data_IF_787562980975
#
_entry.id   IF_787562980975
#
_cell.length_a   1.000
_cell.length_b   1.000
_cell.length_c   1.000
_cell.angle_alpha   90.00
_cell.angle_beta   90.00
_cell.angle_gamma   90.00
#
_symmetry.space_group_name_H-M   'P 1'
#
loop_
_entity.id
_entity.type
_entity.pdbx_description
1 polymer ?
#
# COMPACT_ATOMS: atom_id res chain seq x y z
N UNK A 1 -55.05 33.40 -2.15
CA UNK A 1 -54.18 33.29 -3.56
C UNK A 1 -53.51 31.78 -2.71
N UNK A 2 -53.75 31.19 -3.82
CA UNK A 2 -53.38 29.44 -4.45
C UNK A 2 -51.97 28.69 -3.47
N UNK A 3 -52.36 28.08 -3.32
CA UNK A 3 -51.54 26.54 -3.07
C UNK A 3 -50.20 26.23 -4.04
N UNK A 4 -49.55 26.15 -4.01
CA UNK A 4 -48.73 24.79 -4.75
C UNK A 4 -47.59 23.89 -4.09
N UNK A 5 -47.79 22.58 -3.98
CA UNK A 5 -46.97 22.03 -3.68
C UNK A 5 -46.06 21.60 -5.33
N UNK A 6 -45.42 20.33 -4.59
CA UNK A 6 -44.69 19.50 -5.92
C UNK A 6 -43.25 19.50 -6.57
N UNK A 7 -42.32 18.98 -6.12
CA UNK A 7 -42.04 17.23 -6.41
C UNK A 7 -40.76 16.73 -6.05
N UNK A 8 -40.58 15.72 -5.28
CA UNK A 8 -39.68 14.38 -5.85
C UNK A 8 -38.47 14.67 -6.87
N UNK A 9 -37.61 13.93 -6.51
CA UNK A 9 -36.40 13.03 -7.26
C UNK A 9 -36.33 13.45 -8.61
N UNK A 10 -35.15 13.74 -9.67
CA UNK A 10 -34.33 12.47 -10.40
C UNK A 10 -33.01 13.16 -10.75
N UNK A 11 -32.13 12.15 -10.69
CA UNK A 11 -30.78 12.46 -11.27
C UNK A 11 -31.11 12.85 -12.83
N UNK A 12 -30.05 13.70 -13.43
CA UNK A 12 -29.25 13.73 -14.67
C UNK A 12 -27.87 14.59 -15.29
N UNK A 13 -27.16 13.39 -14.63
CA UNK A 13 -25.67 13.38 -15.30
C UNK A 13 -25.80 14.38 -16.75
N UNK A 14 -24.68 15.57 -16.48
CA UNK A 14 -23.98 15.46 -17.63
C UNK A 14 -23.05 16.90 -18.02
N UNK A 15 -22.17 16.74 -17.99
CA UNK A 15 -21.14 17.58 -18.19
C UNK A 15 -21.04 19.35 -18.75
N UNK A 16 -19.83 19.66 -17.94
CA UNK A 16 -18.52 21.00 -18.27
C UNK A 16 -18.31 21.25 -16.99
N UNK A 17 -16.93 21.47 -17.04
CA UNK A 17 -16.07 21.67 -17.66
C UNK A 17 -15.13 22.68 -17.09
N UNK A 18 -13.63 22.16 -16.76
CA UNK A 18 -12.64 23.42 -16.77
C UNK A 18 -12.83 23.71 -15.24
N UNK A 19 -12.03 23.39 -14.25
CA UNK A 19 -11.21 24.88 -13.57
C UNK A 19 -10.45 24.04 -12.26
N UNK A 20 -10.53 23.01 -12.10
CA UNK A 20 -9.25 22.38 -11.08
C UNK A 20 -8.54 21.29 -11.72
N UNK A 21 -8.37 20.83 -12.93
CA UNK A 21 -7.45 20.61 -13.37
C UNK A 21 -5.88 20.86 -13.04
N UNK A 22 -5.72 21.98 -12.83
CA UNK A 22 -4.08 22.78 -13.58
C UNK A 22 -2.83 22.72 -12.13
N UNK A 23 -3.89 22.13 -10.67
CA UNK A 23 -2.88 21.48 -9.53
C UNK A 23 -2.25 20.43 -9.45
N UNK A 24 -3.12 18.94 -9.77
CA UNK A 24 -3.25 17.69 -9.73
C UNK A 24 -1.94 17.12 -11.20
N UNK A 25 -2.47 17.22 -12.49
CA UNK A 25 -1.46 16.98 -13.21
C UNK A 25 0.00 17.19 -13.13
N UNK A 26 0.58 18.54 -12.32
CA UNK A 26 2.21 18.52 -12.03
C UNK A 26 2.42 17.42 -11.43
N UNK A 27 2.36 16.64 -10.63
CA UNK A 27 2.90 15.61 -9.58
C UNK A 27 3.04 14.07 -10.35
N UNK A 28 2.70 13.93 -11.76
CA UNK A 28 2.82 12.47 -12.52
C UNK A 28 4.07 12.63 -13.28
N UNK A 29 4.89 13.69 -13.22
CA UNK A 29 6.18 13.86 -14.41
C UNK A 29 7.47 13.90 -13.86
N UNK A 30 8.02 13.48 -12.29
CA UNK A 30 8.76 13.19 -11.81
C UNK A 30 9.10 12.39 -11.01
N UNK A 31 9.38 11.29 -11.43
CA UNK A 31 10.05 9.71 -10.56
C UNK A 31 11.03 9.73 -11.03
N UNK A 32 11.88 10.56 -12.18
CA UNK A 32 12.93 10.66 -12.17
C UNK A 32 14.23 11.91 -11.55
N UNK A 33 13.81 11.41 -10.39
CA UNK A 33 15.25 12.15 -9.80
C UNK A 33 16.22 11.55 -10.61
N UNK A 34 17.22 12.81 -10.75
CA UNK A 34 18.69 12.31 -11.57
C UNK A 34 19.50 11.37 -10.62
N UNK A 35 19.49 10.28 -11.30
CA UNK A 35 20.50 8.98 -10.66
C UNK A 35 21.08 9.70 -9.87
N UNK A 36 21.49 9.59 -8.19
CA UNK A 36 22.39 9.76 -7.60
C UNK A 36 24.02 8.86 -7.70
N UNK A 37 24.60 9.68 -7.86
CA UNK A 37 25.43 9.58 -8.55
C UNK A 37 26.60 8.20 -7.54
N UNK A 38 26.71 7.30 -7.84
CA UNK A 38 27.80 6.28 -7.25
C UNK A 38 28.90 6.15 -7.56
N UNK A 39 30.26 5.75 -6.75
CA UNK A 39 31.52 5.85 -6.51
C UNK A 39 31.72 4.16 -7.35
N UNK A 40 32.79 3.95 -7.62
CA UNK A 40 33.19 2.16 -8.02
C UNK A 40 33.00 1.57 -7.12
N UNK A 41 33.14 1.98 -6.05
CA UNK A 41 33.53 1.07 -5.08
C UNK A 41 31.77 0.18 -4.23
N UNK A 42 31.01 1.33 -4.32
CA UNK A 42 29.83 1.57 -4.24
C UNK A 42 28.84 0.75 -5.44
N UNK A 43 29.22 0.90 -7.08
CA UNK A 43 28.92 -0.01 -7.48
C UNK A 43 29.39 -1.60 -7.57
N UNK A 44 30.55 -1.94 -6.91
CA UNK A 44 31.04 -2.76 -6.91
C UNK A 44 30.65 -3.90 -5.85
N UNK A 45 29.90 -2.98 -4.51
CA UNK A 45 29.00 -3.21 -3.78
C UNK A 45 27.69 -3.95 -3.84
N UNK A 46 27.15 -3.33 -5.00
CA UNK A 46 25.73 -3.52 -5.21
C UNK A 46 25.36 -4.61 -6.15
N UNK A 47 27.05 -4.84 -6.61
CA UNK A 47 27.28 -6.81 -7.62
C UNK A 47 27.59 -7.66 -6.27
N UNK A 48 27.85 -7.27 -5.15
CA UNK A 48 27.64 -8.45 -4.20
C UNK A 48 26.58 -8.70 -3.42
N UNK A 49 25.55 -7.28 -3.36
CA UNK A 49 24.71 -7.77 -2.99
C UNK A 49 23.61 -8.38 -3.94
N UNK A 50 23.63 -8.49 -4.95
CA UNK A 50 22.98 -9.82 -5.71
C UNK A 50 23.05 -10.66 -5.62
N UNK A 51 24.74 -11.08 -5.26
CA UNK A 51 25.00 -12.65 -5.21
C UNK A 51 24.69 -12.97 -3.40
N UNK A 52 24.00 -12.24 -2.50
CA UNK A 52 23.90 -12.40 -1.11
C UNK A 52 22.88 -13.16 -0.85
N UNK A 53 23.22 -14.52 0.15
CA UNK A 53 22.11 -16.00 0.20
C UNK A 53 21.47 -15.61 2.08
N UNK A 54 21.87 -14.24 2.86
CA UNK A 54 20.99 -14.10 4.29
C UNK A 54 20.61 -12.72 3.67
N UNK A 55 19.89 -12.86 4.92
CA UNK A 55 19.40 -11.38 5.04
C UNK A 55 20.57 -10.86 6.39
N UNK A 56 21.18 -11.12 7.19
CA UNK A 56 22.41 -10.86 7.70
C UNK A 56 23.61 -9.81 6.98
N UNK A 57 23.47 -11.06 6.12
CA UNK A 57 25.20 -10.53 5.13
C UNK A 57 24.23 -9.32 4.28
N UNK A 58 22.86 -9.62 3.84
CA UNK A 58 22.39 -8.05 3.06
C UNK A 58 22.63 -6.75 3.92
N UNK A 59 22.08 -6.85 5.28
CA UNK A 59 22.41 -6.02 6.54
C UNK A 59 24.01 -5.47 6.71
N UNK A 60 24.63 -5.99 6.72
CA UNK A 60 25.99 -5.91 7.20
C UNK A 60 26.52 -4.95 5.36
N UNK A 61 26.48 -5.48 4.42
CA UNK A 61 26.68 -4.84 3.07
C UNK A 61 25.98 -3.50 3.21
N UNK A 62 24.43 -3.35 3.62
CA UNK A 62 23.58 -2.18 3.80
C UNK A 62 24.18 -0.95 4.60
N UNK A 63 24.75 -1.62 5.52
CA UNK A 63 25.22 -0.83 6.83
C UNK A 63 26.65 0.12 6.01
N UNK A 64 27.84 -1.00 5.07
CA UNK A 64 28.53 -0.78 4.86
C UNK A 64 28.05 0.48 3.97
N UNK A 65 27.16 -0.17 2.90
CA UNK A 65 26.86 1.49 1.95
C UNK A 65 27.20 2.62 2.18
N UNK A 66 25.59 2.39 3.33
CA UNK A 66 25.78 3.87 4.21
C UNK A 66 26.90 4.45 4.57
N UNK A 67 27.84 3.84 5.35
CA UNK A 67 28.66 4.44 5.77
C UNK A 67 30.12 5.62 4.29
N UNK A 68 29.97 4.97 3.40
CA UNK A 68 30.29 4.84 2.01
C UNK A 68 29.26 6.59 1.81
N UNK A 69 28.31 6.25 2.03
CA UNK A 69 27.49 7.57 1.44
C UNK A 69 28.29 8.97 1.66
N UNK A 70 28.47 9.59 -0.03
CA UNK A 70 28.66 10.93 -0.21
C UNK A 70 27.49 11.84 0.26
N UNK A 71 27.88 12.80 1.25
CA UNK A 71 26.80 13.84 1.35
C UNK A 71 25.39 13.14 1.49
N UNK A 72 24.82 12.73 2.69
CA UNK A 72 23.29 11.91 2.71
C UNK A 72 22.11 12.96 3.41
N UNK A 73 23.05 13.97 4.12
CA UNK A 73 22.32 14.58 5.00
C UNK A 73 21.45 15.19 3.77
N UNK A 74 19.67 15.57 3.62
CA UNK A 74 19.08 16.37 3.25
C UNK A 74 18.16 15.54 2.29
N UNK A 75 18.99 14.33 2.02
CA UNK A 75 19.14 14.04 0.15
C UNK A 75 18.63 12.34 0.50
N UNK A 76 19.04 11.34 1.51
CA UNK A 76 18.91 10.19 1.79
C UNK A 76 18.82 10.07 3.76
N UNK A 77 19.28 11.31 4.64
CA UNK A 77 19.14 10.96 5.39
C UNK A 77 18.53 12.50 6.11
N UNK A 78 17.98 12.56 7.25
CA UNK A 78 17.52 14.03 8.07
C UNK A 78 18.62 14.10 8.61
N UNK A 79 18.53 15.09 8.27
CA UNK A 79 20.21 16.08 9.30
C UNK A 79 20.02 16.56 10.56
N UNK A 80 18.87 15.59 11.66
CA UNK A 80 18.58 15.88 12.56
C UNK A 80 18.83 13.84 13.02
N UNK A 81 19.09 13.22 12.36
CA UNK A 81 19.55 11.94 12.73
C UNK A 81 20.77 11.33 12.65
N UNK A 82 21.60 10.85 13.07
CA UNK A 82 22.58 10.27 12.72
C UNK A 82 22.75 9.46 11.24
N UNK A 83 22.97 9.45 10.53
CA UNK A 83 23.47 8.65 9.26
C UNK A 83 23.60 6.80 9.15
N UNK A 84 24.17 6.60 10.61
CA UNK A 84 24.63 5.50 10.88
C UNK A 84 23.20 4.59 11.85
N UNK A 85 22.20 5.31 11.53
CA UNK A 85 21.23 4.71 11.84
C UNK A 85 20.66 3.47 11.15
N UNK A 86 20.02 2.49 12.10
CA UNK A 86 19.73 1.29 11.08
C UNK A 86 18.88 0.37 11.90
N UNK A 87 18.14 0.13 10.87
CA UNK A 87 16.84 -0.61 11.31
C UNK A 87 16.72 -1.84 10.69
N UNK A 88 17.07 -3.20 11.55
CA UNK A 88 16.40 -4.20 11.28
C UNK A 88 15.54 -4.73 10.92
N UNK A 89 14.58 -5.39 9.78
CA UNK A 89 13.53 -5.87 9.75
C UNK A 89 13.74 -6.92 8.83
N UNK A 90 12.78 -7.59 8.45
CA UNK A 90 12.06 -9.12 7.88
C UNK A 90 11.68 -10.05 8.46
N UNK A 91 11.30 -11.25 8.47
CA UNK A 91 10.68 -12.16 8.69
C UNK A 91 10.63 -11.65 10.64
N UNK A 92 9.37 -11.58 11.04
CA UNK A 92 8.90 -11.64 12.41
C UNK A 92 9.00 -13.03 12.98
N UNK A 93 8.56 -14.14 11.93
CA UNK A 93 8.91 -15.56 13.06
C UNK A 93 8.66 -16.22 11.50
N UNK A 94 9.92 -17.02 11.13
CA UNK A 94 10.32 -17.75 10.27
C UNK A 94 9.41 -19.53 10.37
N UNK A 95 9.22 -19.99 11.09
CA UNK A 95 8.64 -20.79 11.41
C UNK A 95 7.19 -20.78 11.51
N UNK A 96 6.64 -19.04 11.23
CA UNK A 96 4.95 -19.37 11.02
C UNK A 96 4.71 -18.48 9.83
N UNK A 97 5.88 -17.67 9.39
CA UNK A 97 5.50 -16.77 8.45
C UNK A 97 4.97 -17.60 7.01
N UNK A 98 4.20 -16.27 6.80
CA UNK A 98 3.10 -17.52 5.46
C UNK A 98 3.11 -16.55 3.98
N UNK A 99 4.57 -15.75 3.86
CA UNK A 99 4.66 -15.11 2.61
C UNK A 99 3.87 -13.46 2.49
N UNK A 100 3.29 -13.41 3.66
CA UNK A 100 2.54 -11.68 3.66
C UNK A 100 4.12 -10.97 3.72
N UNK A 101 4.33 -9.51 3.24
CA UNK A 101 5.39 -8.41 3.41
C UNK A 101 4.72 -7.84 3.53
N UNK A 102 4.60 -6.44 4.67
CA UNK A 102 4.37 -5.20 4.34
C UNK A 102 5.87 -4.41 4.71
N UNK A 103 5.69 -3.49 3.38
CA UNK A 103 6.41 -2.51 3.06
C UNK A 103 5.98 -1.04 3.79
N UNK A 104 6.78 -0.62 4.34
CA UNK A 104 6.12 1.16 5.24
C UNK A 104 7.60 1.84 4.65
N UNK A 105 7.06 3.13 5.07
CA UNK A 105 8.03 4.46 4.57
C UNK A 105 9.34 4.35 5.49
N UNK A 106 9.12 4.19 6.45
CA UNK A 106 10.30 4.53 7.56
C UNK A 106 9.88 4.03 9.25
N UNK A 107 10.65 4.18 10.15
CA UNK A 107 10.31 3.76 11.60
C UNK A 107 10.65 5.36 11.61
N UNK A 108 9.36 5.61 13.04
CA UNK A 108 9.46 7.10 13.42
C UNK A 108 10.41 7.29 14.69
N UNK A 109 11.34 8.27 14.73
CA UNK A 109 12.48 9.07 15.77
C UNK A 109 12.33 9.96 16.11
N UNK A 110 10.72 10.70 16.06
CA UNK A 110 10.48 11.95 16.28
C UNK A 110 10.99 12.08 17.67
N UNK A 111 10.35 11.40 18.64
CA UNK A 111 11.15 11.31 19.90
C UNK A 111 12.59 11.77 20.40
N UNK A 112 13.30 10.59 19.58
CA UNK A 112 14.94 10.57 19.77
C UNK A 112 14.79 11.92 19.30
N UNK A 113 14.26 12.50 18.19
CA UNK A 113 14.90 13.82 17.77
C UNK A 113 14.71 14.76 18.83
N UNK A 114 13.52 15.05 19.16
CA UNK A 114 13.10 15.69 20.54
C UNK A 114 13.98 15.76 21.60
N UNK A 115 14.84 14.90 21.94
CA UNK A 115 15.88 14.47 23.20
C UNK A 115 17.29 15.18 22.53
N UNK A 116 17.01 15.19 21.27
CA UNK A 116 18.51 15.53 21.23
C UNK A 116 19.11 14.28 21.00
N UNK A 117 18.81 13.70 20.95
CA UNK A 117 19.77 11.76 21.27
C UNK A 117 20.86 11.87 19.86
N UNK A 118 21.67 11.97 19.88
CA UNK A 118 22.81 11.97 18.45
C UNK A 118 23.73 10.99 18.68
N UNK A 119 23.73 9.83 19.13
CA UNK A 119 24.53 8.32 19.20
C UNK A 119 23.25 7.53 18.20
N UNK A 120 23.88 6.94 17.42
CA UNK A 120 23.36 5.77 16.40
C UNK A 120 22.83 5.01 17.07
N UNK A 121 21.25 4.96 16.57
CA UNK A 121 20.43 3.44 16.77
C UNK A 121 20.48 2.65 15.65
N UNK A 122 20.90 1.12 16.06
CA UNK A 122 20.82 -0.20 15.26
C UNK A 122 19.47 -0.67 16.38
N UNK A 123 18.63 -1.34 15.81
CA UNK A 123 17.39 -1.39 16.45
C UNK A 123 16.82 -2.63 15.46
N UNK A 124 16.10 -3.76 16.19
CA UNK A 124 15.48 -4.85 15.59
C UNK A 124 14.09 -4.81 15.76
N UNK A 125 13.44 -4.47 15.06
CA UNK A 125 11.96 -3.64 14.95
C UNK A 125 11.35 -4.63 14.71
N UNK A 126 11.68 -6.20 14.36
CA UNK A 126 10.95 -7.34 14.63
C UNK A 126 10.37 -7.99 15.80
N UNK A 127 11.30 -7.66 16.77
CA UNK A 127 10.81 -7.43 17.89
C UNK A 127 10.10 -6.48 18.77
N UNK A 128 10.11 -5.29 17.99
CA UNK A 128 8.77 -4.18 18.93
C UNK A 128 7.69 -4.33 17.75
N UNK A 129 7.67 -4.71 16.66
CA UNK A 129 6.39 -5.61 15.44
C UNK A 129 5.92 -6.62 16.74
N UNK A 130 6.26 -7.46 17.22
CA UNK A 130 5.88 -8.64 17.82
C UNK A 130 5.42 -8.69 19.18
N UNK A 131 6.20 -7.60 19.64
CA UNK A 131 5.80 -7.46 21.06
C UNK A 131 4.68 -6.37 21.33
N UNK A 132 4.07 -5.50 20.25
CA UNK A 132 3.52 -4.19 20.21
C UNK A 132 3.84 -3.24 20.62
N UNK A 133 5.39 -3.30 21.42
CA UNK A 133 6.04 -1.55 22.19
C UNK A 133 7.16 -1.94 21.23
N UNK A 134 7.56 -0.17 20.98
CA UNK A 134 8.76 0.20 20.63
C UNK A 134 9.38 1.28 21.61
N UNK A 135 10.39 0.99 21.77
CA UNK A 135 11.16 2.18 22.78
C UNK A 135 10.98 3.82 22.46
N UNK A 136 10.27 4.47 21.18
CA UNK A 136 9.36 5.27 21.30
C UNK A 136 8.29 5.06 21.26
N UNK A 137 7.40 4.69 21.69
CA UNK A 137 6.12 4.65 22.11
C UNK A 137 5.10 3.36 21.54
N UNK A 138 3.76 3.37 21.61
CA UNK A 138 3.03 2.77 20.92
C UNK A 138 3.08 2.74 19.30
N UNK A 139 3.01 1.63 18.69
CA UNK A 139 3.17 1.43 17.23
C UNK A 139 1.69 1.92 16.73
N UNK A 140 1.57 3.20 16.54
CA UNK A 140 -0.27 3.19 16.52
C UNK A 140 -0.66 2.75 14.84
N UNK A 141 0.73 2.64 14.24
CA UNK A 141 -0.44 1.64 13.10
C UNK A 141 -0.24 -0.04 13.32
N UNK A 142 0.59 -1.00 14.27
CA UNK A 142 0.09 -2.45 14.48
C UNK A 142 -1.54 -2.61 14.47
N UNK A 143 -1.99 -1.91 14.68
CA UNK A 143 -3.45 -2.38 14.99
C UNK A 143 -4.14 -2.56 13.53
N UNK A 144 -3.55 -1.60 12.98
CA UNK A 144 -3.93 -1.57 10.94
C UNK A 144 -3.02 -2.71 10.10
N UNK A 145 -2.17 -2.83 10.46
CA UNK A 145 -1.48 -4.23 10.30
C UNK A 145 -1.36 -5.65 10.66
N UNK A 146 -2.33 -5.49 12.06
CA UNK A 146 -2.78 -7.13 12.56
C UNK A 146 -3.73 -6.73 11.79
N UNK A 147 -4.95 -5.64 11.88
CA UNK A 147 -5.77 -6.11 10.90
C UNK A 147 -6.63 -6.63 9.70
N UNK A 148 -5.18 -5.83 9.08
CA UNK A 148 -4.76 -6.41 7.41
C UNK A 148 -4.61 -8.06 7.48
N UNK A 149 -3.66 -8.16 8.23
CA UNK A 149 -3.18 -9.91 8.68
C UNK A 149 -4.51 -10.79 8.79
N UNK A 150 -5.48 -10.45 9.80
CA UNK A 150 -6.29 -11.18 10.01
C UNK A 150 -7.54 -11.67 8.38
N UNK A 151 -7.56 -10.00 8.03
CA UNK A 151 -8.04 -10.25 6.77
C UNK A 151 -7.58 -11.03 5.47
N UNK A 152 -6.48 -10.68 5.53
CA UNK A 152 -5.91 -11.94 4.46
C UNK A 152 -5.75 -13.14 5.57
N UNK A 153 -6.09 -13.42 6.40
CA UNK A 153 -6.14 -15.05 6.80
C UNK A 153 -7.35 -15.59 6.58
N UNK A 154 -8.70 -14.68 6.42
CA UNK A 154 -9.52 -15.05 6.61
C UNK A 154 -10.04 -15.08 5.11
N UNK A 155 -9.53 -14.64 4.08
CA UNK A 155 -9.27 -14.92 2.58
C UNK A 155 -8.47 -16.40 2.41
N UNK A 156 -7.68 -16.54 2.97
CA UNK A 156 -7.40 -17.71 2.63
C UNK A 156 -7.71 -18.97 3.64
N UNK A 157 -9.01 -18.54 4.51
CA UNK A 157 -9.69 -19.89 5.15
C UNK A 157 -11.02 -19.33 5.39
N UNK A 158 -11.61 -19.48 4.21
CA UNK A 158 -13.34 -19.03 3.87
C UNK A 158 -14.41 -19.91 4.97
N UNK A 159 -14.73 -19.21 5.53
CA UNK A 159 -15.92 -19.76 6.52
C UNK A 159 -15.33 -20.00 7.57
N UNK A 160 -14.19 -19.89 7.99
CA UNK A 160 -13.46 -20.06 9.44
C UNK A 160 -13.58 -18.65 10.19
N UNK A 161 -14.03 -18.66 11.35
CA UNK A 161 -13.67 -17.45 12.18
C UNK A 161 -12.47 -17.49 12.55
N UNK A 162 -11.37 -16.33 12.50
CA UNK A 162 -10.00 -16.42 12.99
C UNK A 162 -9.76 -16.23 14.94
N UNK A 163 -9.59 -17.07 15.38
CA UNK A 163 -9.79 -17.04 16.53
C UNK A 163 -8.05 -16.78 17.21
N UNK A 164 -6.93 -16.36 16.22
CA UNK A 164 -5.46 -16.20 16.41
C UNK A 164 -5.72 -14.72 16.96
N UNK A 165 -4.43 -14.80 18.20
CA UNK A 165 -4.29 -13.43 18.76
C UNK A 165 -3.86 -12.35 17.76
N UNK A 166 -3.67 -10.96 17.67
CA UNK A 166 -3.00 -10.53 17.59
C UNK A 166 -1.31 -10.55 17.45
N UNK A 167 -0.72 -11.18 18.00
CA UNK A 167 0.70 -11.28 18.29
C UNK A 167 0.63 -12.96 17.65
N UNK A 168 -0.06 -13.76 17.26
CA UNK A 168 0.23 -14.89 16.11
C UNK A 168 -0.29 -14.19 15.30
N UNK A 169 -0.84 -13.27 14.91
CA UNK A 169 -1.07 -12.71 13.58
C UNK A 169 0.04 -12.44 13.14
N UNK A 170 1.12 -11.21 13.95
CA UNK A 170 2.33 -11.17 13.57
C UNK A 170 3.22 -11.69 13.48
N UNK A 171 2.91 -12.68 14.07
CA UNK A 171 4.29 -14.19 13.75
C UNK A 171 4.02 -14.41 12.30
N UNK A 172 3.03 -14.28 11.29
CA UNK A 172 3.10 -14.66 10.03
C UNK A 172 3.58 -13.79 9.03
N UNK A 173 3.76 -12.23 9.50
CA UNK A 173 4.38 -11.46 7.95
C UNK A 173 5.90 -11.47 8.34
N UNK A 174 5.86 -10.42 7.38
CA UNK A 174 7.52 -10.07 7.41
C UNK A 174 7.07 -8.17 7.12
N UNK A 175 7.99 -7.46 7.44
CA UNK A 175 8.16 -6.16 7.77
C UNK A 175 9.31 -5.74 6.74
N UNK A 176 9.16 -4.45 6.23
CA UNK A 176 10.41 -3.91 5.18
C UNK A 176 9.94 -2.74 5.53
N UNK A 177 10.73 -1.39 5.99
CA UNK A 177 11.05 -0.47 6.20
C UNK A 177 11.93 0.42 4.74
N UNK A 178 11.30 1.32 4.06
CA UNK A 178 12.20 1.54 2.72
C UNK A 178 13.45 2.37 2.90
N UNK A 179 13.32 3.48 4.02
CA UNK A 179 14.10 3.94 4.69
C UNK A 179 14.60 3.18 5.98
N UNK A 180 15.92 2.58 5.93
CA UNK A 180 16.50 2.10 7.36
C UNK A 180 16.97 3.10 8.41
N UNK A 181 17.27 4.74 7.69
CA UNK A 181 17.60 5.61 9.30
C UNK A 181 16.86 5.96 9.74
N UNK A 182 15.47 5.56 9.38
CA UNK A 182 14.23 5.91 10.38
C UNK A 182 14.28 7.10 9.92
N UNK A 183 12.91 8.14 9.86
CA UNK A 183 12.27 9.76 10.04
C UNK A 183 11.55 10.44 10.93
N UNK A 184 11.14 11.59 10.67
CA UNK A 184 10.13 12.40 11.49
C UNK A 184 9.06 12.37 11.14
N UNK A 185 8.90 11.49 10.01
CA UNK A 185 7.13 11.13 9.72
C UNK A 185 6.25 12.23 8.95
N UNK A 186 7.24 12.99 8.11
CA UNK A 186 6.98 14.21 7.43
C UNK A 186 6.97 13.32 5.67
N UNK A 187 5.87 14.55 5.52
CA UNK A 187 5.30 14.14 4.14
C UNK A 187 6.50 14.90 2.77
N UNK A 188 7.62 14.10 3.19
CA UNK A 188 8.69 14.65 2.05
C UNK A 188 9.44 13.91 1.42
N UNK A 189 10.52 13.81 0.31
CA UNK A 189 10.99 13.13 -0.39
C UNK A 189 12.22 11.87 0.37
N UNK A 190 12.72 12.73 1.47
CA UNK A 190 14.08 11.74 1.77
C UNK A 190 13.64 10.03 1.75
N UNK A 191 13.03 9.57 2.21
CA UNK A 191 12.12 8.03 2.63
C UNK A 191 12.30 7.68 0.95
N UNK A 192 11.97 8.38 -0.14
CA UNK A 192 11.78 8.01 -1.75
C UNK A 192 13.31 7.73 -2.13
N UNK A 193 13.82 8.67 -1.93
CA UNK A 193 15.34 9.41 -2.36
C UNK A 193 16.20 7.83 -1.82
N UNK A 194 15.76 7.88 -0.58
CA UNK A 194 16.55 6.67 0.26
C UNK A 194 16.38 5.34 -0.74
N UNK A 195 15.06 5.16 -0.88
CA UNK A 195 14.30 4.02 -1.82
C UNK A 195 14.81 4.08 -3.22
N UNK A 196 15.41 4.98 -3.55
CA UNK A 196 15.77 5.41 -4.91
C UNK A 196 17.16 4.38 -4.90
N UNK A 197 18.09 5.22 -3.73
CA UNK A 197 19.65 4.78 -3.72
C UNK A 197 19.98 3.07 -3.30
N UNK A 198 18.84 3.04 -2.63
CA UNK A 198 19.44 1.55 -2.45
C UNK A 198 18.55 0.47 -2.76
N UNK A 199 17.75 0.92 -3.76
CA UNK A 199 16.87 0.02 -4.64
C UNK A 199 17.22 -1.77 -4.95
N UNK A 200 18.93 -1.75 -5.38
CA UNK A 200 19.40 -3.51 -5.32
C UNK A 200 18.83 -3.82 -4.00
N UNK A 201 19.05 -3.29 -2.68
CA UNK A 201 19.53 -3.44 -1.01
C UNK A 201 17.88 -4.15 -1.18
N UNK A 202 16.95 -3.31 -1.45
CA UNK A 202 15.40 -3.51 -1.33
C UNK A 202 14.97 -4.58 -2.35
N UNK A 203 15.57 -4.85 -3.96
CA UNK A 203 15.18 -5.90 -4.36
C UNK A 203 15.58 -7.26 -3.88
N UNK A 204 16.78 -6.92 -3.50
CA UNK A 204 17.31 -8.34 -2.73
C UNK A 204 16.86 -8.65 -1.50
N UNK A 205 16.56 -7.89 -0.36
CA UNK A 205 15.70 -7.89 0.41
C UNK A 205 14.23 -8.92 0.06
N UNK A 206 13.11 -7.98 -0.64
CA UNK A 206 12.16 -8.53 -1.07
C UNK A 206 12.32 -10.22 -2.03
N UNK A 207 13.34 -10.37 -2.54
CA UNK A 207 13.18 -11.88 -2.98
C UNK A 207 13.58 -12.92 -2.04
N UNK A 208 15.08 -12.52 -0.65
CA UNK A 208 15.40 -13.62 0.09
C UNK A 208 14.04 -13.21 0.88
N UNK A 209 13.32 -12.81 1.49
CA UNK A 209 11.56 -12.56 1.86
C UNK A 209 11.10 -13.59 1.07
N UNK A 210 11.34 -13.65 -0.12
CA UNK A 210 9.91 -14.54 -1.08
C UNK A 210 8.71 -14.46 -0.90
N UNK A 211 8.10 -13.43 -0.67
CA UNK A 211 6.69 -13.42 -0.52
C UNK A 211 5.84 -13.18 -1.41
N UNK A 212 4.57 -13.92 -0.93
CA UNK A 212 3.61 -14.45 -2.02
C UNK A 212 2.51 -13.27 -2.05
N UNK A 213 2.15 -12.37 -1.09
CA UNK A 213 1.27 -11.00 -1.20
C UNK A 213 2.67 -10.02 -0.24
N UNK A 214 2.55 -9.00 -1.64
CA UNK A 214 3.24 -7.67 -0.49
C UNK A 214 2.41 -6.37 -0.11
N UNK A 215 2.25 -5.69 0.72
CA UNK A 215 0.91 -4.87 1.01
C UNK A 215 1.81 -3.77 1.11
N UNK A 216 1.97 -2.79 0.17
CA UNK A 216 2.80 -1.74 -0.01
C UNK A 216 2.00 -0.19 0.53
N UNK A 217 2.32 0.41 1.83
CA UNK A 217 1.78 1.18 2.61
C UNK A 217 2.05 2.39 1.91
N UNK A 218 1.34 2.97 0.87
CA UNK A 218 1.84 4.68 0.43
C UNK A 218 1.35 4.27 -1.09
N UNK A 219 1.54 5.33 -1.79
CA UNK A 219 0.79 5.42 -3.48
C UNK A 219 2.46 5.51 -3.58
N UNK A 220 3.28 6.27 -3.10
CA UNK A 220 4.45 6.46 -3.67
C UNK A 220 5.86 4.98 -3.95
N UNK A 221 5.02 4.42 -2.35
CA UNK A 221 5.87 3.07 -2.43
C UNK A 221 5.67 2.31 -3.32
N UNK A 222 4.20 1.90 -3.15
CA UNK A 222 3.64 0.92 -4.32
C UNK A 222 4.37 1.13 -5.92
N UNK A 223 4.05 2.42 -6.57
CA UNK A 223 4.70 2.84 -7.63
C UNK A 223 6.17 2.95 -7.67
N UNK A 224 6.92 3.01 -6.28
CA UNK A 224 8.56 2.83 -7.07
C UNK A 224 8.68 1.28 -6.96
N UNK A 225 7.83 0.53 -5.61
CA UNK A 225 8.13 -1.26 -5.61
C UNK A 225 7.79 -1.78 -6.96
N UNK A 226 6.47 -1.43 -7.56
CA UNK A 226 6.00 -2.10 -9.07
C UNK A 226 7.16 -1.63 -9.96
N UNK A 227 7.57 -0.38 -9.90
CA UNK A 227 8.95 0.14 -11.29
C UNK A 227 9.80 -0.48 -10.88
N UNK A 228 10.52 -0.86 -10.04
CA UNK A 228 11.82 -0.97 -10.22
C UNK A 228 12.14 -2.48 -9.42
N UNK A 229 11.19 -2.99 -8.95
CA UNK A 229 11.58 -4.42 -8.26
C UNK A 229 11.37 -5.56 -9.16
N UNK A 230 9.35 -5.25 -9.75
CA UNK A 230 9.14 -5.66 -10.62
C UNK A 230 9.09 -5.48 -12.16
N UNK A 231 9.96 -4.46 -12.17
CA UNK A 231 10.78 -4.39 -13.61
C UNK A 231 9.39 -3.93 -14.30
N UNK A 232 8.56 -3.25 -13.75
CA UNK A 232 6.92 -2.81 -15.02
C UNK A 232 7.40 -1.16 -15.65
N UNK A 233 8.71 -0.96 -15.75
CA UNK A 233 8.95 -0.10 -16.94
C UNK A 233 9.17 -0.05 -18.35
N UNK A 234 8.59 1.06 -19.33
CA UNK A 234 8.85 1.40 -20.90
C UNK A 234 10.06 2.50 -20.90
N UNK A 235 10.58 2.25 -21.53
CA UNK A 235 11.35 3.59 -21.86
C UNK A 235 10.81 3.96 -23.61
N UNK A 236 10.63 5.30 -23.34
CA UNK A 236 10.29 5.60 -24.46
C UNK A 236 11.78 6.64 -25.48
N UNK A 237 11.65 6.32 -26.85
CA UNK A 237 12.72 7.18 -28.02
C UNK A 237 13.26 8.58 -26.87
N UNK A 238 12.71 9.21 -26.05
CA UNK A 238 12.87 10.59 -25.46
C UNK A 238 13.49 10.51 -24.08
N UNK A 239 14.21 9.25 -23.63
CA UNK A 239 14.73 9.10 -22.56
C UNK A 239 13.62 9.17 -21.62
N UNK A 240 12.33 9.30 -21.61
CA UNK A 240 11.25 9.05 -20.13
C UNK A 240 10.67 7.89 -19.72
N UNK A 241 10.90 7.78 -18.61
CA UNK A 241 10.70 6.34 -18.27
C UNK A 241 9.16 6.36 -17.57
N UNK A 242 8.05 5.75 -17.88
CA UNK A 242 6.58 5.48 -17.63
C UNK A 242 6.47 3.94 -17.28
N UNK A 243 5.53 3.84 -16.20
CA UNK A 243 4.93 2.63 -16.14
C UNK A 243 3.87 2.06 -17.13
N UNK A 244 3.91 0.80 -17.29
CA UNK A 244 3.38 0.32 -18.23
C UNK A 244 1.78 -0.30 -17.37
N UNK A 245 0.74 0.91 -17.35
CA UNK A 245 -0.12 0.65 -16.55
C UNK A 245 -1.07 0.05 -17.66
N UNK A 246 -1.65 0.17 -18.72
CA UNK A 246 -2.47 -1.12 -19.56
C UNK A 246 -2.26 -2.39 -19.01
N UNK A 247 -3.57 -2.92 -18.43
CA UNK A 247 -3.84 -4.46 -18.58
C UNK A 247 -3.09 -5.03 -17.35
N UNK A 248 -2.25 -4.31 -16.95
CA UNK A 248 -1.64 -5.05 -15.68
C UNK A 248 -1.70 -4.63 -14.30
N UNK A 249 -2.51 -3.29 -14.12
CA UNK A 249 -2.92 -3.30 -12.03
C UNK A 249 -4.01 -2.96 -12.36
N UNK A 250 -4.95 -4.00 -11.21
CA UNK A 250 -6.42 -3.57 -11.69
C UNK A 250 -6.75 -2.49 -10.16
N UNK A 251 -6.95 -1.36 -10.65
CA UNK A 251 -6.92 -0.36 -9.58
C UNK A 251 -5.76 -0.24 -8.24
N UNK A 252 -6.53 -1.22 -7.51
CA UNK A 252 -5.04 -1.19 -6.56
C UNK A 252 -3.75 -1.99 -6.32
N UNK A 253 -4.41 -3.19 -7.20
CA UNK A 253 -3.50 -4.65 -6.87
C UNK A 253 -2.71 -5.04 -8.51
N UNK A 254 -1.37 -5.48 -7.88
CA UNK A 254 -0.53 -6.03 -9.29
C UNK A 254 0.19 -7.21 -9.26
N UNK A 255 0.05 -8.04 -10.15
CA UNK A 255 0.60 -9.38 -9.88
C UNK A 255 1.48 -9.58 -11.01
N UNK A 256 2.68 -10.82 -10.81
CA UNK A 256 4.28 -11.31 -10.69
C UNK A 256 4.07 -12.45 -10.99
N UNK A 257 4.67 -13.40 -11.73
CA UNK A 257 5.35 -14.65 -11.53
C UNK A 257 6.09 -14.47 -10.26
N UNK A 258 7.34 -15.90 -10.86
CA UNK A 258 8.17 -16.13 -9.42
C UNK A 258 9.14 -15.26 -9.43
N UNK A 259 9.17 -15.19 -11.13
CA UNK A 259 10.90 -14.00 -11.70
C UNK A 259 10.51 -13.10 -11.40
N UNK A 260 9.49 -12.29 -10.36
CA UNK A 260 9.00 -11.00 -10.34
C UNK A 260 8.83 -10.30 -11.59
N UNK A 261 8.46 -10.89 -13.05
CA UNK A 261 7.83 -10.54 -14.05
C UNK A 261 6.19 -10.01 -13.90
N UNK A 262 5.87 -9.27 -14.77
CA UNK A 262 4.53 -8.58 -14.84
C UNK A 262 3.61 -9.76 -15.04
N UNK A 263 2.53 -9.72 -14.69
CA UNK A 263 1.53 -10.75 -15.91
C UNK A 263 0.48 -10.30 -15.48
N UNK A 264 -0.57 -10.22 -16.84
CA UNK A 264 -1.54 -9.40 -17.05
C UNK A 264 -2.62 -9.90 -16.64
N UNK A 265 -3.98 -9.22 -15.51
CA UNK A 265 -5.31 -9.74 -14.82
C UNK A 265 -5.54 -11.00 -15.24
N UNK A 266 -5.65 -11.25 -17.15
CA UNK A 266 -6.61 -12.05 -17.03
C UNK A 266 -5.85 -13.90 -17.11
N UNK A 267 -4.72 -13.69 -15.84
CA UNK A 267 -3.79 -14.58 -15.77
C UNK A 267 -3.13 -14.26 -14.38
N UNK A 268 -4.43 -14.01 -13.50
CA UNK A 268 -3.84 -13.79 -12.61
C UNK A 268 -3.78 -15.05 -11.32
N UNK A 269 -4.51 -15.77 -11.96
CA UNK A 269 -4.30 -17.47 -11.04
C UNK A 269 -2.71 -18.18 -11.68
N UNK A 270 -2.29 -17.46 -12.25
CA UNK A 270 -0.95 -18.06 -13.05
C UNK A 270 0.03 -17.34 -11.54
N UNK A 271 -0.45 -16.39 -10.77
CA UNK A 271 0.43 -15.28 -10.08
C UNK A 271 1.21 -15.91 -9.15
N UNK A 272 2.14 -15.79 -9.05
CA UNK A 272 2.94 -16.28 -7.64
C UNK A 272 3.25 -15.00 -6.84
N UNK A 273 3.20 -13.71 -7.26
CA UNK A 273 3.21 -12.52 -6.01
C UNK A 273 2.18 -12.22 -6.37
N UNK A 274 1.34 -11.33 -5.78
CA UNK A 274 0.57 -10.03 -5.95
C UNK A 274 0.84 -9.19 -4.44
N UNK A 275 0.61 -7.75 -5.42
CA UNK A 275 1.48 -6.69 -4.82
C UNK A 275 0.23 -5.33 -4.41
N UNK A 276 -0.15 -5.15 -3.59
CA UNK A 276 -1.45 -4.76 -3.17
C UNK A 276 -1.02 -3.17 -2.66
N UNK A 277 -1.73 -1.84 -3.59
CA UNK A 277 -1.59 -0.90 -2.49
C UNK A 277 -2.01 -0.89 -1.51
N UNK A 278 -2.13 -0.03 -0.30
CA UNK A 278 -2.75 0.52 0.54
C UNK A 278 -2.44 1.62 1.06
N UNK A 279 -3.06 2.42 1.85
CA UNK A 279 -2.87 3.42 2.49
C UNK A 279 -1.90 3.38 3.73
N UNK A 280 -1.31 4.76 3.74
CA UNK A 280 0.12 4.28 5.14
C UNK A 280 -0.50 4.31 6.51
N UNK A 281 -0.55 3.46 6.86
CA UNK A 281 -1.19 3.26 8.57
C UNK A 281 -0.73 4.50 9.10
N UNK A 282 0.04 5.14 9.31
CA UNK A 282 0.66 6.55 9.87
C UNK A 282 0.21 7.43 9.30
N UNK A 283 -0.73 7.78 8.46
CA UNK A 283 -1.29 8.62 7.75
C UNK A 283 -2.32 8.56 7.09
N UNK A 284 -3.47 7.90 7.41
CA UNK A 284 -4.72 7.30 7.15
C UNK A 284 -6.02 8.46 7.10
N UNK A 285 -5.23 9.03 6.20
CA UNK A 285 -6.12 10.51 5.89
C UNK A 285 -6.97 10.12 4.49
N UNK A 286 -8.29 10.43 4.58
CA UNK A 286 -9.14 10.49 3.74
C UNK A 286 -10.11 11.25 3.90
N UNK A 287 -10.29 12.26 2.70
CA UNK A 287 -10.66 13.70 2.14
C UNK A 287 -10.62 15.00 3.67
N UNK A 288 -9.22 13.95 3.77
CA UNK A 288 -8.79 15.52 5.03
C UNK A 288 -9.14 15.49 6.75
N UNK A 289 -10.03 13.74 6.92
CA UNK A 289 -9.90 13.34 7.88
C UNK A 289 -9.18 11.98 8.17
N UNK A 290 -8.72 11.92 9.44
CA UNK A 290 -8.52 10.31 9.94
C UNK A 290 -9.55 9.27 10.05
N UNK A 291 -8.78 8.20 8.90
CA UNK A 291 -10.33 6.99 9.20
C UNK A 291 -9.82 6.11 10.43
N UNK A 292 -10.98 5.40 10.55
CA UNK A 292 -11.16 4.55 11.66
C UNK A 292 -10.73 3.08 11.33
N UNK A 293 -9.92 2.48 12.17
CA UNK A 293 -9.83 1.07 12.00
C UNK A 293 -10.48 0.44 10.82
N UNK A 294 -11.89 0.79 11.38
CA UNK A 294 -12.80 -0.15 10.50
C UNK A 294 -12.95 -0.19 9.02
N UNK A 295 -13.14 1.50 8.69
CA UNK A 295 -12.84 2.31 7.50
C UNK A 295 -12.00 1.58 6.45
N UNK A 296 -11.10 1.41 7.19
CA UNK A 296 -9.52 1.56 6.99
C UNK A 296 -9.20 0.06 6.51
N UNK A 297 -9.86 -0.78 7.28
CA UNK A 297 -10.25 -2.45 6.66
C UNK A 297 -10.61 -2.47 5.38
N UNK A 298 -12.09 -2.02 5.53
CA UNK A 298 -13.43 -2.22 4.79
C UNK A 298 -12.22 -1.44 3.42
N UNK A 299 -11.98 -0.76 3.22
CA UNK A 299 -10.65 -0.35 2.07
C UNK A 299 -10.14 -1.50 1.88
N UNK A 300 -9.57 -2.04 2.59
CA UNK A 300 -8.50 -2.99 2.36
C UNK A 300 -8.96 -4.26 1.90
N UNK A 301 -10.11 -4.72 2.16
CA UNK A 301 -11.20 -5.48 1.44
C UNK A 301 -11.54 -5.56 -0.07
N UNK A 302 -11.65 -4.24 0.02
CA UNK A 302 -12.60 -3.82 -1.09
C UNK A 302 -11.45 -3.76 -2.64
N UNK A 303 -10.38 -2.76 -1.72
CA UNK A 303 -8.83 -3.54 -2.54
C UNK A 303 -8.37 -4.62 -3.21
N UNK A 304 -8.58 -5.43 -2.03
CA UNK A 304 -7.94 -7.04 -2.57
C UNK A 304 -9.37 -7.56 -3.18
N UNK A 305 -10.50 -7.42 -3.23
CA UNK A 305 -11.25 -8.12 -4.11
C UNK A 305 -11.39 -6.91 -5.84
N UNK A 306 -11.02 -6.19 -5.74
CA UNK A 306 -10.26 -5.32 -7.18
C UNK A 306 -11.34 -4.56 -7.47
N UNK A 307 -12.12 -3.86 -6.58
CA UNK A 307 -13.26 -2.88 -6.03
C UNK A 307 -14.69 -3.59 -6.44
N UNK A 308 -14.83 -4.73 -6.14
CA UNK A 308 -16.31 -5.86 -6.67
C UNK A 308 -17.34 -5.81 -5.38
N UNK A 309 -17.02 -5.22 -4.16
CA UNK A 309 -17.62 -5.45 -3.03
C UNK A 309 -18.98 -4.25 -3.21
N UNK A 310 -18.68 -3.33 -3.89
CA UNK A 310 -20.04 -2.06 -3.56
C UNK A 310 -20.68 -2.72 -4.90
N UNK A 311 -20.68 -3.58 -5.68
CA UNK A 311 -21.39 -3.99 -6.53
C UNK A 311 -22.86 -4.72 -5.68
N UNK A 312 -22.37 -5.58 -4.29
CA UNK A 312 -22.97 -6.28 -3.67
C UNK A 312 -24.01 -5.51 -2.65
N UNK A 313 -23.26 -4.62 -2.17
CA UNK A 313 -24.11 -3.72 -1.37
C UNK A 313 -25.45 -3.29 -1.87
N UNK A 314 -25.34 -2.51 -2.89
CA UNK A 314 -26.14 -1.99 -3.78
C UNK A 314 -27.28 -2.86 -4.91
N UNK A 315 -26.68 -4.32 -5.11
CA UNK A 315 -27.84 -5.30 -5.46
C UNK A 315 -28.55 -5.47 -4.34
N UNK A 316 -28.13 -5.33 -2.77
CA UNK A 316 -29.16 -5.82 -1.73
C UNK A 316 -29.90 -4.81 -0.91
N UNK A 317 -29.67 -3.99 -1.34
CA UNK A 317 -30.21 -1.94 -1.00
C UNK A 317 -31.23 -2.02 -2.00
N UNK A 318 -31.38 -2.56 -2.95
CA UNK A 318 -32.31 -2.55 -3.98
C UNK A 318 -33.86 -3.66 -3.89
N UNK A 319 -34.28 -2.98 -2.24
CA UNK A 319 -35.28 -3.47 -2.13
C UNK A 319 -36.73 -3.21 -3.79
N UNK A 320 -37.45 -4.56 -4.19
CA UNK A 320 -38.13 -4.37 -5.29
C UNK A 320 -39.05 -3.72 -5.00
N UNK A 321 -39.14 -2.57 -5.22
CA UNK A 321 -40.70 -1.72 -6.10
C UNK A 321 -41.62 -2.08 -5.51
N UNK A 322 -42.76 -2.07 -4.52
CA UNK A 322 -43.79 -2.88 -4.87
C UNK A 322 -44.21 -2.22 -5.69
N UNK A 323 -44.96 -3.06 -6.76
CA UNK A 323 -45.64 -2.86 -8.10
C UNK A 323 -46.82 -2.75 -7.74
N UNK A 324 -47.46 -1.22 -7.80
CA UNK A 324 -48.74 -0.83 -7.49
C UNK A 324 -50.03 -1.34 -8.44
N UNK A 325 -50.47 -2.61 -7.62
CA UNK A 325 -51.44 -3.46 -8.01
C UNK A 325 -52.60 -2.71 -7.96
N UNK A 326 -53.10 -1.11 -8.44
CA UNK A 326 -54.60 -1.15 -8.76
C UNK A 326 -55.45 -2.06 -9.27
N UNK A 327 -55.93 -2.39 -8.15
CA UNK A 327 -57.16 -3.00 -9.00
C UNK A 327 -58.11 -2.92 -10.25
N UNK A 328 -58.48 -3.19 -11.38
CA UNK A 328 -59.42 -3.24 -11.63
C UNK A 328 -61.05 -2.82 -11.25
N UNK A 329 -61.65 -1.76 -11.07
CA UNK A 329 -62.98 -1.46 -10.61
C UNK A 329 -63.53 -2.20 -11.54
N UNK A 330 -64.19 -2.71 -10.91
CA UNK A 330 -66.04 -3.62 -11.50
C UNK A 330 -66.79 -2.64 -12.50
N UNK A 331 -66.90 -2.96 -13.27
CA UNK A 331 -67.84 -2.38 -14.56
C UNK A 331 -69.35 -3.09 -13.76
N UNK A 332 -70.00 -2.40 -13.12
CA UNK A 332 -71.41 -2.88 -13.11
C UNK A 332 -72.08 -2.87 -14.69
N UNK A 333 -73.06 -3.93 -14.91
CA UNK A 333 -73.89 -3.93 -16.62
C UNK A 333 -74.82 -3.43 -16.62
N UNK A 334 -74.88 -2.01 -17.70
CA UNK A 334 -76.16 -1.42 -18.04
C UNK A 334 -77.33 -2.47 -18.40
N UNK A 335 -78.48 -2.68 -18.20
CA UNK A 335 -79.65 -3.61 -18.06
C UNK A 335 -79.95 -3.08 -19.63
N UNK A 336 -80.49 -4.01 -20.55
CA UNK A 336 -80.81 -3.71 -21.77
C UNK A 336 -82.21 -3.97 -21.43
N UNK A 337 -82.76 -2.89 -22.93
CA UNK A 337 -84.81 -2.92 -22.29
C UNK A 337 -85.19 -4.46 -22.72
N UNK A 338 -86.94 -4.07 -22.33
CA UNK A 338 -87.82 -5.13 -23.05
C UNK A 338 -87.59 -6.34 -22.31
N UNK A 339 -88.79 -7.38 -21.84
CA UNK A 339 -90.68 -7.06 -22.09
C UNK A 339 -90.88 -6.86 -20.68
#
# INVERSE_FOLDING_TARGET
MHKRKISGCLWKACVSGKKEAGAKAHRAERIVGGTMKKTMEQIILEGQVAKCRSLEELYVLWELMQQMEEDPDGKTCYPELDQRNFHIDGIVDPVHYDGTLYILKETNMRKMIQKGETMPVVSDIRGDFLSGKSPSGRVEYLEYLTGMQKVLWEERHPGEECRLTGKKLREKAAVLYLNKRGGKGAADEVSLDYGQYYMEFIKKQIRLLNPKTVVCCGEDLFRLIVMEVFQNKKQKKNREIYMKWKDLVLGDVFFADREYRPIKEAKKDEAAVRVVRMWNPSYRVNNGQYVSLEEYLKEFRRRLSGGKEDAQENLQSAEPDEENTESPMTEDPAVEKSE
#
